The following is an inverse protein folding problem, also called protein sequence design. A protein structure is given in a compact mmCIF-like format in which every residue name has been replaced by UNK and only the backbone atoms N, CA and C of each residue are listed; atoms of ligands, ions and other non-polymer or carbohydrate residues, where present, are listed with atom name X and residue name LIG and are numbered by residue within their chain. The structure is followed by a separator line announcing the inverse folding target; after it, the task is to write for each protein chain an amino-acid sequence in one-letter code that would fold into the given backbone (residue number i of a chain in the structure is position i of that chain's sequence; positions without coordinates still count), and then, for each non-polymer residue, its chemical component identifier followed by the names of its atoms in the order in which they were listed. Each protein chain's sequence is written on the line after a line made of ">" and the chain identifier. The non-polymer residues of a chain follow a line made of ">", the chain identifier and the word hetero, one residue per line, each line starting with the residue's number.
data_IF_993522067763
#
_entry.id   IF_993522067763
#
_cell.length_a   1.000
_cell.length_b   1.000
_cell.length_c   1.000
_cell.angle_alpha   90.00
_cell.angle_beta   90.00
_cell.angle_gamma   90.00
#
_symmetry.space_group_name_H-M   'P 1'
#
loop_
_entity.id
_entity.type
_entity.pdbx_description
1 polymer ?
#
# COMPACT_ATOMS: atom_id res chain seq x y z
N UNK A 1 6.29 -12.16 -1.65
CA UNK A 1 8.27 -11.44 -1.59
C UNK A 1 7.92 -10.29 -1.52
N UNK A 2 6.88 -8.88 -1.35
CA UNK A 2 6.78 -7.68 -1.25
C UNK A 2 6.66 -7.78 0.52
N UNK A 3 5.99 -8.17 1.47
CA UNK A 3 5.40 -7.96 2.27
C UNK A 3 6.91 -8.84 3.82
N UNK A 4 7.59 -9.72 2.82
CA UNK A 4 8.68 -10.14 3.43
C UNK A 4 9.88 -8.79 3.50
N UNK A 5 9.60 -8.34 2.33
CA UNK A 5 10.71 -7.40 2.49
C UNK A 5 10.67 -6.21 3.37
N UNK A 6 9.09 -5.74 3.45
CA UNK A 6 9.01 -4.79 4.16
C UNK A 6 9.09 -4.60 5.91
N UNK A 7 8.73 -5.64 6.16
CA UNK A 7 8.75 -6.52 7.38
C UNK A 7 10.46 -6.89 7.70
N UNK A 8 11.50 -7.73 6.25
CA UNK A 8 12.57 -7.63 6.63
C UNK A 8 13.70 -6.07 6.58
N UNK A 9 12.99 -5.10 6.84
CA UNK A 9 13.64 -4.22 6.34
C UNK A 9 13.75 -3.35 7.70
N UNK A 10 13.44 -3.56 8.96
CA UNK A 10 13.95 -3.12 9.94
C UNK A 10 14.88 -4.24 10.28
N UNK A 11 16.37 -3.32 9.96
CA UNK A 11 17.47 -4.04 10.25
C UNK A 11 17.76 -5.59 10.56
N UNK A 12 17.53 -6.79 9.76
CA UNK A 12 17.94 -7.75 10.32
C UNK A 12 19.41 -8.29 10.27
N UNK A 13 20.14 -8.23 10.77
CA UNK A 13 21.87 -8.91 10.57
C UNK A 13 22.16 -9.33 10.28
N UNK A 14 21.37 -10.66 10.27
CA UNK A 14 21.36 -11.97 9.96
C UNK A 14 21.86 -12.10 8.21
N UNK A 15 22.64 -12.24 7.96
CA UNK A 15 23.81 -13.26 6.93
C UNK A 15 22.97 -13.29 5.51
N UNK A 16 21.49 -13.61 5.12
CA UNK A 16 20.91 -12.72 3.92
C UNK A 16 20.71 -11.75 3.44
N UNK A 17 20.68 -10.89 2.64
CA UNK A 17 20.58 -9.50 2.30
C UNK A 17 19.04 -9.80 1.88
N UNK A 18 18.44 -8.33 2.64
CA UNK A 18 16.76 -7.71 2.07
C UNK A 18 17.70 -7.20 1.10
N UNK A 19 16.34 -7.61 0.08
CA UNK A 19 15.90 -6.54 -1.25
C UNK A 19 16.27 -4.96 -1.13
N UNK A 20 16.72 -4.34 0.01
CA UNK A 20 16.78 -3.39 0.32
C UNK A 20 15.42 -2.28 -0.24
N UNK A 21 15.86 -0.92 0.11
CA UNK A 21 14.69 0.10 0.03
C UNK A 21 14.10 0.34 -1.20
N UNK A 22 15.59 0.34 -2.33
CA UNK A 22 14.97 0.26 -3.61
C UNK A 22 13.97 -0.96 -4.26
N UNK A 23 14.14 -2.18 -3.74
CA UNK A 23 13.06 -3.15 -4.08
C UNK A 23 11.80 -3.12 -3.01
N UNK A 24 12.00 -2.57 -1.81
CA UNK A 24 10.21 -2.53 -1.54
C UNK A 24 9.86 -1.57 -2.66
N UNK A 25 10.33 -0.47 -2.99
CA UNK A 25 9.86 0.62 -3.81
C UNK A 25 8.91 -0.38 -5.28
N UNK A 26 10.03 -1.16 -5.90
CA UNK A 26 9.86 -1.22 -6.63
C UNK A 26 8.37 -3.03 -6.55
N UNK A 27 8.34 -3.15 -5.24
CA UNK A 27 7.33 -3.99 -4.87
C UNK A 27 6.30 -3.40 -4.98
N UNK A 28 6.09 -2.12 -4.46
CA UNK A 28 4.59 -1.17 -4.32
C UNK A 28 4.11 -0.88 -6.26
N UNK A 29 5.26 -0.11 -6.64
CA UNK A 29 5.11 0.56 -8.00
C UNK A 29 4.69 -1.18 -9.13
N UNK A 30 5.58 -2.23 -9.17
CA UNK A 30 5.08 -3.10 -9.83
C UNK A 30 4.01 -3.91 -9.48
N UNK A 31 3.75 -3.98 -8.41
CA UNK A 31 2.32 -4.73 -7.92
C UNK A 31 1.05 -3.95 -8.74
N UNK A 32 1.24 -2.44 -8.48
CA UNK A 32 0.08 -1.52 -8.83
C UNK A 32 0.50 -1.77 -10.64
N UNK A 33 1.54 -1.82 -11.45
CA UNK A 33 1.46 -1.91 -12.20
C UNK A 33 1.01 -2.80 -12.94
N UNK A 34 1.06 -4.13 -12.37
CA UNK A 34 0.24 -5.46 -12.81
C UNK A 34 -1.18 -5.41 -12.59
N UNK A 35 -1.13 -4.94 -11.49
CA UNK A 35 -3.17 -4.80 -10.86
C UNK A 35 -3.71 -3.88 -12.11
N UNK A 36 -3.32 -2.75 -11.88
CA UNK A 36 -3.98 -1.97 -13.33
C UNK A 36 -3.95 -2.76 -14.30
N UNK A 37 -3.22 -2.98 -15.35
CA UNK A 37 -3.17 -3.48 -16.44
C UNK A 37 -4.08 -4.72 -16.26
N UNK A 38 -4.31 -5.69 -15.11
CA UNK A 38 -5.09 -6.81 -15.14
C UNK A 38 -6.44 -6.71 -15.22
N UNK A 39 -6.79 -5.77 -14.61
CA UNK A 39 -8.04 -4.57 -14.08
C UNK A 39 -8.46 -3.72 -14.71
N UNK A 40 -7.57 -3.28 -15.87
CA UNK A 40 -8.36 -2.02 -16.45
C UNK A 40 -9.45 -1.89 -17.24
N UNK A 41 -9.52 -3.17 -17.84
CA UNK A 41 -10.97 -3.46 -19.04
C UNK A 41 -11.99 -3.73 -17.60
N UNK A 42 -11.85 -4.23 -16.72
CA UNK A 42 -13.11 -4.70 -15.61
C UNK A 42 -13.83 -3.32 -14.63
N UNK A 43 -12.49 -3.11 -14.17
CA UNK A 43 -13.25 -2.10 -13.10
C UNK A 43 -12.73 -0.89 -12.88
N UNK A 44 -11.92 -0.56 -14.17
CA UNK A 44 -11.12 0.12 -14.02
C UNK A 44 -9.71 0.71 -13.68
N UNK A 45 -9.30 -0.35 -13.03
CA UNK A 45 -8.01 -0.62 -12.44
C UNK A 45 -7.60 0.56 -11.32
N UNK A 46 -8.40 0.80 -10.41
CA UNK A 46 -8.09 2.14 -9.61
C UNK A 46 -7.67 1.42 -8.51
N UNK A 47 -7.65 0.29 -7.52
CA UNK A 47 -7.00 -0.70 -6.46
C UNK A 47 -6.32 0.73 -5.58
N UNK A 48 -6.79 2.03 -4.90
CA UNK A 48 -6.79 2.94 -4.35
C UNK A 48 -7.97 3.74 -3.95
N UNK A 49 -8.22 3.76 -2.95
CA UNK A 49 -9.57 4.97 -2.83
C UNK A 49 -9.50 6.29 -2.81
N UNK A 50 -8.24 7.24 -2.82
CA UNK A 50 -7.60 8.32 -3.36
C UNK A 50 -8.22 8.10 -4.96
N UNK A 51 -7.55 7.63 -5.50
CA UNK A 51 -7.79 7.80 -6.90
C UNK A 51 -9.53 7.36 -7.54
N UNK A 52 -10.25 6.81 -6.75
CA UNK A 52 -11.80 6.30 -7.10
C UNK A 52 -11.82 7.74 -6.61
N UNK A 53 -11.91 8.71 -5.15
CA UNK A 53 -12.67 9.76 -5.10
C UNK A 53 -12.19 10.60 -5.94
N UNK A 54 -10.56 11.12 -6.59
CA UNK A 54 -10.67 11.75 -7.39
C UNK A 54 -11.55 11.69 -8.89
N UNK A 55 -11.85 10.30 -9.33
CA UNK A 55 -12.36 10.31 -10.47
C UNK A 55 -14.07 10.36 -10.19
N UNK A 56 -14.21 9.99 -9.17
CA UNK A 56 -15.33 10.76 -8.52
C UNK A 56 -15.43 12.08 -8.76
N UNK A 57 -14.66 12.55 -7.72
CA UNK A 57 -14.95 14.40 -8.04
C UNK A 57 -14.62 14.55 -9.59
N UNK A 58 -13.97 14.16 -10.10
CA UNK A 58 -14.22 14.12 -11.84
C UNK A 58 -15.13 13.23 -12.53
N UNK A 59 -16.13 13.21 -11.90
CA UNK A 59 -17.26 12.72 -12.50
C UNK A 59 -17.36 11.49 -13.37
N UNK A 60 -16.32 10.73 -13.79
CA UNK A 60 -16.31 9.56 -14.33
C UNK A 60 -16.83 8.56 -13.30
N UNK A 61 -17.04 8.45 -12.11
CA UNK A 61 -17.69 7.69 -11.41
C UNK A 61 -18.82 7.81 -10.92
N UNK A 62 -20.05 7.08 -10.63
CA UNK A 62 -21.16 6.93 -10.05
C UNK A 62 -21.04 6.82 -8.35
N UNK A 63 -21.69 7.66 -7.83
CA UNK A 63 -21.59 7.74 -6.31
C UNK A 63 -21.74 6.52 -5.48
N UNK A 64 -22.61 5.50 -6.17
CA UNK A 64 -22.64 4.36 -5.63
C UNK A 64 -21.42 3.13 -5.71
N UNK A 65 -20.85 3.66 -7.11
CA UNK A 65 -19.44 2.88 -7.63
C UNK A 65 -18.22 3.32 -6.77
N UNK A 66 -18.42 4.42 -6.05
CA UNK A 66 -17.54 4.92 -5.88
C UNK A 66 -17.17 4.51 -4.14
N UNK A 67 -18.66 4.18 -3.36
CA UNK A 67 -18.77 3.82 -2.20
C UNK A 67 -17.85 2.05 -1.99
N UNK A 68 -18.53 1.62 -2.94
CA UNK A 68 -18.57 0.22 -3.71
C UNK A 68 -17.00 -0.12 -3.23
N UNK A 69 -16.11 0.49 -4.51
CA UNK A 69 -14.92 0.38 -4.61
C UNK A 69 -14.03 0.57 -3.17
N UNK A 70 -14.31 1.89 -2.51
CA UNK A 70 -13.53 1.92 -1.47
C UNK A 70 -13.46 1.16 -0.40
N UNK A 71 -14.79 0.32 -0.43
CA UNK A 71 -15.25 -0.53 1.08
C UNK A 71 -14.29 -1.72 0.69
N UNK A 72 -14.31 -2.45 -0.88
CA UNK A 72 -13.60 -3.34 -1.16
C UNK A 72 -12.25 -3.64 -1.48
N UNK A 73 -11.93 -2.16 -1.42
CA UNK A 73 -10.20 -1.91 -1.15
C UNK A 73 -9.76 -1.92 0.08
N UNK A 74 -10.64 -0.98 0.74
CA UNK A 74 -10.28 -1.73 2.25
C UNK A 74 -10.03 -2.88 2.87
N UNK A 75 -11.83 -3.45 2.77
CA UNK A 75 -11.69 -5.20 2.74
C UNK A 75 -10.20 -5.74 2.41
N UNK A 76 -10.01 -5.74 1.06
CA UNK A 76 -8.94 -6.29 0.45
C UNK A 76 -7.42 -5.94 0.84
N UNK A 77 -7.15 -4.79 1.45
CA UNK A 77 -6.15 -4.64 1.90
C UNK A 77 -6.15 -5.43 3.42
N UNK A 78 -7.11 -5.21 4.17
CA UNK A 78 -6.81 -5.54 5.79
C UNK A 78 -6.93 -7.37 5.22
N UNK A 79 -7.64 -8.10 4.54
CA UNK A 79 -7.55 -9.40 4.15
C UNK A 79 -5.84 -9.54 3.77
N UNK A 80 -5.58 -9.01 2.56
CA UNK A 80 -4.11 -9.49 2.52
C UNK A 80 -3.01 -8.96 3.81
N UNK A 81 -3.06 -7.96 4.22
CA UNK A 81 -2.59 -7.98 5.85
C UNK A 81 -2.73 -9.05 6.59
N UNK A 82 -3.54 -9.30 6.76
CA UNK A 82 -4.00 -10.56 7.92
C UNK A 82 -3.27 -11.67 7.42
N UNK A 83 -3.48 -11.90 5.95
CA UNK A 83 -2.76 -13.44 5.28
C UNK A 83 -1.30 -13.63 5.82
N UNK A 84 -0.60 -12.44 5.34
CA UNK A 84 0.71 -12.09 5.60
C UNK A 84 1.17 -12.44 7.36
N UNK A 85 0.03 -11.69 8.06
CA UNK A 85 0.29 -12.01 10.04
C UNK A 85 0.03 -13.55 10.29
N UNK A 86 -0.51 -14.04 9.40
CA UNK A 86 -1.05 -15.76 9.30
C UNK A 86 0.32 -16.36 8.80
N UNK A 87 1.14 -16.17 8.34
CA UNK A 87 1.97 -16.50 7.63
C UNK A 87 3.26 -16.95 8.46
N UNK A 88 3.58 -15.20 9.40
CA UNK A 88 4.78 -14.80 9.79
C UNK A 88 4.34 -14.22 11.06
N UNK A 89 3.31 -14.29 12.09
CA UNK A 89 3.09 -13.95 12.98
C UNK A 89 3.99 -13.51 13.47
N UNK A 90 5.08 -14.08 14.08
CA UNK A 90 6.30 -13.44 15.04
C UNK A 90 7.18 -12.13 14.40
N UNK A 91 7.40 -12.41 13.30
CA UNK A 91 8.18 -11.53 12.62
C UNK A 91 7.17 -10.12 12.00
N UNK A 92 5.91 -10.19 11.37
CA UNK A 92 5.05 -9.47 11.31
C UNK A 92 4.78 -8.47 12.55
N UNK A 93 4.34 -8.73 14.00
CA UNK A 93 3.88 -8.14 14.90
C UNK A 93 5.62 -7.21 15.55
N UNK A 94 7.19 -8.49 15.43
CA UNK A 94 8.04 -7.86 15.49
C UNK A 94 8.74 -6.40 15.08
N UNK A 95 8.31 -6.37 13.76
CA UNK A 95 9.16 -5.64 12.60
C UNK A 95 7.78 -4.66 12.06
N UNK A 96 6.66 -4.47 13.00
CA UNK A 96 5.85 -3.17 12.53
C UNK A 96 4.77 -3.29 11.42
N UNK A 97 4.59 -4.57 11.26
CA UNK A 97 3.80 -5.14 10.19
C UNK A 97 3.35 -4.80 8.75
N UNK A 98 3.99 -3.87 8.47
CA UNK A 98 3.80 -2.61 7.23
C UNK A 98 3.27 -1.39 7.19
N UNK A 99 3.24 -1.13 8.38
CA UNK A 99 1.67 -0.29 8.97
C UNK A 99 2.54 1.34 8.79
N UNK A 100 2.16 2.29 8.19
CA UNK A 100 2.22 3.40 7.34
C UNK A 100 2.13 4.12 8.51
N UNK A 101 3.77 4.89 9.68
CA UNK A 101 3.71 5.74 10.59
C UNK A 101 4.74 6.40 10.29
N UNK A 102 4.49 8.63 10.62
CA UNK A 102 5.55 9.20 10.37
C UNK A 102 6.65 8.77 11.74
N UNK A 103 8.16 8.62 10.55
CA UNK A 103 9.53 8.77 11.54
C UNK A 103 9.60 9.42 12.60
N UNK A 104 10.68 8.58 13.47
CA UNK A 104 10.75 9.69 14.50
C UNK A 104 11.79 11.11 13.95
N UNK A 105 11.81 12.14 14.37
CA UNK A 105 12.07 13.64 13.77
C UNK A 105 11.55 14.02 12.74
N UNK A 106 10.33 13.67 12.55
CA UNK A 106 9.95 14.78 11.69
C UNK A 106 8.57 14.93 12.15
N UNK A 107 8.07 16.06 11.93
CA UNK A 107 6.47 16.53 12.64
C UNK A 107 5.14 16.14 11.82
N UNK A 108 3.96 16.20 12.72
CA UNK A 108 2.89 15.48 11.81
C UNK A 108 2.36 16.37 10.34
N UNK A 109 2.36 17.39 10.64
CA UNK A 109 2.38 18.13 8.99
C UNK A 109 3.23 18.40 8.46
N UNK A 110 4.87 17.76 8.15
CA UNK A 110 5.75 17.16 7.18
C UNK A 110 5.52 15.49 6.62
N UNK A 111 4.94 15.02 7.69
CA UNK A 111 4.25 13.58 7.59
C UNK A 111 2.85 13.55 6.29
N UNK A 112 2.07 14.82 6.66
CA UNK A 112 0.86 15.08 5.75
C UNK A 112 0.88 16.15 4.71
N UNK A 113 1.89 16.58 4.66
CA UNK A 113 2.22 17.61 3.30
C UNK A 113 2.98 16.28 2.39
N UNK A 114 4.29 15.31 2.92
CA UNK A 114 4.88 14.50 1.99
C UNK A 114 3.43 13.43 1.10
N UNK A 115 2.27 13.15 2.38
CA UNK A 115 1.04 12.15 1.63
C UNK A 115 0.55 12.73 0.44
N UNK A 116 0.27 14.65 0.89
CA UNK A 116 -0.85 15.12 0.01
C UNK A 116 0.17 15.42 -1.57
N UNK A 117 1.55 15.37 -1.73
CA UNK A 117 1.85 16.00 -2.41
C UNK A 117 2.09 14.64 -3.25
N UNK A 118 2.42 13.35 -2.81
CA UNK A 118 3.13 11.62 -2.89
C UNK A 118 1.84 11.55 -3.84
N UNK A 119 -0.15 11.89 -3.09
CA UNK A 119 -0.75 11.48 -3.76
C UNK A 119 -1.32 12.11 -4.53
N UNK A 120 -1.04 13.29 -5.20
CA UNK A 120 -1.39 14.14 -6.32
C UNK A 120 -0.31 13.59 -7.59
N UNK A 121 1.16 13.24 -7.37
CA UNK A 121 1.81 12.82 -8.29
C UNK A 121 0.99 11.38 -8.72
#
# INVERSE_FOLDING_TARGET
>A
ITVATVIGHKRNSAGCGSVGLLGIAWSFGGMIFVLVYCTAGISGGHINPAVTFGLFLARKVSFPRAVLYMVAQCLGAICGCGLVKAFQKSFYDRYGGGANTVAPGYSKGVGLGAEIIGTFV
#
